data_IF_566127129429
#
_entry.id   IF_566127129429
#
_cell.length_a   1.000
_cell.length_b   1.000
_cell.length_c   1.000
_cell.angle_alpha   90.00
_cell.angle_beta   90.00
_cell.angle_gamma   90.00
#
_symmetry.space_group_name_H-M   'P 1'
#
loop_
_entity.id
_entity.type
_entity.pdbx_description
1 polymer ?
#
# COMPACT_ATOMS: atom_id res chain seq x y z
N UNK A 1 -5.82 -0.51 -14.82
CA UNK A 1 -5.47 -1.78 -15.20
C UNK A 1 -3.91 -1.99 -16.31
N UNK A 2 -3.01 -2.19 -16.22
CA UNK A 2 -1.94 -2.38 -17.18
C UNK A 2 -2.11 -3.97 -17.53
N UNK A 3 -2.75 -4.09 -18.74
CA UNK A 3 -3.28 -5.30 -19.18
C UNK A 3 -2.12 -6.85 -19.56
N UNK A 4 -1.40 -6.89 -18.31
CA UNK A 4 -1.23 -8.92 -18.78
C UNK A 4 -0.80 -9.13 -17.11
N UNK A 5 -1.28 -8.80 -16.15
CA UNK A 5 -1.19 -9.92 -14.83
C UNK A 5 0.20 -9.83 -14.28
N UNK A 6 1.50 -8.97 -14.70
CA UNK A 6 2.84 -9.01 -14.17
C UNK A 6 2.46 -8.13 -12.97
N UNK A 7 3.00 -8.66 -12.00
CA UNK A 7 3.53 -8.25 -11.07
C UNK A 7 4.89 -7.22 -10.59
N UNK A 8 4.51 -5.99 -10.57
CA UNK A 8 5.77 -5.03 -10.65
C UNK A 8 6.46 -4.81 -9.09
N UNK A 9 7.84 -5.39 -9.27
CA UNK A 9 7.99 -5.17 -7.52
C UNK A 9 8.62 -3.76 -7.50
N UNK A 10 8.79 -2.91 -6.29
CA UNK A 10 8.95 -1.72 -5.90
C UNK A 10 9.63 -1.62 -4.64
N UNK A 11 10.10 -0.49 -4.33
CA UNK A 11 10.83 -0.46 -3.01
C UNK A 11 10.16 0.89 -2.15
N UNK A 12 10.39 1.02 -0.42
CA UNK A 12 10.71 2.19 0.36
C UNK A 12 11.13 3.69 -0.85
N UNK A 13 12.62 3.30 -1.08
CA UNK A 13 13.11 4.51 -1.82
C UNK A 13 12.80 4.95 -2.97
N UNK A 14 12.73 3.78 -3.70
CA UNK A 14 12.25 4.08 -5.07
C UNK A 14 10.57 3.70 -5.78
N UNK A 15 9.26 4.26 -5.07
CA UNK A 15 8.29 4.34 -5.72
C UNK A 15 8.50 3.83 -7.93
N UNK A 16 8.44 2.89 -8.06
CA UNK A 16 8.69 2.51 -9.82
C UNK A 16 7.31 2.22 -9.93
N UNK A 17 6.64 2.10 -8.97
CA UNK A 17 4.88 2.30 -9.39
C UNK A 17 4.41 3.22 -10.45
N UNK A 18 3.34 3.04 -11.30
CA UNK A 18 2.78 3.92 -12.07
C UNK A 18 1.99 4.60 -11.58
N UNK A 19 1.24 5.79 -12.06
CA UNK A 19 0.52 6.99 -11.65
C UNK A 19 -1.04 6.58 -11.05
N UNK A 20 -1.24 5.43 -11.37
CA UNK A 20 -2.47 4.43 -10.97
C UNK A 20 -2.24 3.46 -9.56
N UNK A 21 -0.89 3.15 -9.48
CA UNK A 21 -0.38 2.23 -8.13
C UNK A 21 0.14 3.00 -7.62
N UNK A 22 0.11 2.25 -6.14
CA UNK A 22 1.18 2.40 -5.10
C UNK A 22 2.27 1.28 -4.45
N UNK A 23 2.97 1.98 -3.81
CA UNK A 23 4.22 0.62 -3.61
C UNK A 23 3.40 -0.24 -2.55
N UNK A 24 2.67 -1.33 -2.02
CA UNK A 24 2.56 -1.59 -1.33
C UNK A 24 3.89 -2.61 -0.69
N UNK A 25 4.53 -2.60 0.55
CA UNK A 25 5.95 -2.94 1.23
C UNK A 25 4.72 -3.87 2.25
N UNK A 26 5.39 -5.26 1.82
CA UNK A 26 5.20 -6.30 2.75
C UNK A 26 5.98 -7.14 3.62
N UNK A 27 6.27 -8.16 3.84
CA UNK A 27 7.24 -8.77 4.99
C UNK A 27 8.15 -9.44 4.18
N UNK A 28 8.22 -9.80 2.75
CA UNK A 28 9.46 -9.76 1.81
C UNK A 28 9.32 -9.33 0.40
N UNK A 29 10.01 -9.51 -0.22
CA UNK A 29 10.33 -8.84 -1.48
C UNK A 29 9.10 -9.02 -2.52
N UNK A 30 8.55 -10.47 -2.55
CA UNK A 30 7.39 -11.15 -3.38
C UNK A 30 6.50 -10.72 -2.85
N UNK A 31 5.84 -10.18 -1.10
CA UNK A 31 4.80 -9.77 -1.05
C UNK A 31 5.20 -7.46 -0.99
N UNK A 32 6.53 -7.10 -1.71
CA UNK A 32 6.44 -5.67 -2.02
C UNK A 32 6.28 -5.77 -3.71
N UNK A 33 4.94 -4.54 -3.54
CA UNK A 33 4.75 -4.99 -4.89
C UNK A 33 3.77 -4.14 -5.05
N UNK A 34 3.57 -2.94 -6.70
CA UNK A 34 2.94 -2.23 -6.85
C UNK A 34 1.23 -2.77 -6.59
N UNK A 35 -0.08 -2.10 -5.85
CA UNK A 35 -1.37 -2.35 -6.07
C UNK A 35 -1.77 -1.28 -6.42
N UNK A 36 -2.89 -1.58 -7.55
CA UNK A 36 -4.16 -0.59 -8.14
C UNK A 36 -4.43 -0.03 -6.71
N UNK A 37 -5.22 1.16 -7.05
CA UNK A 37 -6.10 1.74 -6.20
C UNK A 37 -4.95 3.03 -5.91
N UNK A 38 -4.51 3.88 -6.34
CA UNK A 38 -3.53 4.89 -5.86
C UNK A 38 -4.25 6.10 -5.63
N UNK A 39 -4.53 6.70 -4.24
CA UNK A 39 -5.30 7.95 -4.54
C UNK A 39 -4.37 8.97 -3.94
N UNK A 40 -5.43 9.89 -4.10
CA UNK A 40 -4.21 11.44 -3.48
C UNK A 40 -4.00 11.17 -2.18
N UNK A 41 -2.83 11.93 -1.87
CA UNK A 41 -2.09 11.77 -1.07
C UNK A 41 -2.76 12.66 0.32
N UNK A 42 -3.59 13.81 -0.43
CA UNK A 42 -4.09 14.62 0.65
C UNK A 42 -5.23 13.99 1.67
N UNK A 43 -6.11 12.70 0.47
CA UNK A 43 -7.42 12.05 1.46
C UNK A 43 -6.84 10.53 1.73
N UNK A 44 -5.16 9.99 1.64
CA UNK A 44 -4.69 8.63 2.51
C UNK A 44 -4.62 8.30 3.65
N UNK A 45 -4.36 9.41 4.55
CA UNK A 45 -5.46 9.07 6.00
C UNK A 45 -6.80 9.36 6.19
N UNK A 46 -7.44 9.57 5.59
CA UNK A 46 -8.94 9.16 5.41
C UNK A 46 -9.90 7.67 4.92
N UNK A 47 -8.57 6.76 4.67
CA UNK A 47 -9.01 5.42 4.06
C UNK A 47 -9.23 4.65 5.66
N UNK A 48 -10.21 3.67 5.70
CA UNK A 48 -10.28 2.85 6.51
C UNK A 48 -9.01 1.83 7.10
N UNK A 49 -8.95 1.76 8.13
CA UNK A 49 -7.55 0.43 8.34
C UNK A 49 -8.02 -0.78 7.48
N UNK A 50 -7.49 -0.96 6.64
CA UNK A 50 -6.91 -2.31 6.20
C UNK A 50 -6.18 -3.45 6.77
N UNK A 51 -6.88 -4.46 7.49
CA UNK A 51 -5.90 -5.47 8.45
C UNK A 51 -4.74 -6.30 7.05
N UNK A 52 -5.52 -6.24 6.02
CA UNK A 52 -4.65 -7.18 4.96
C UNK A 52 -5.02 -8.87 4.76
N UNK A 53 -4.39 -9.54 3.94
CA UNK A 53 -4.41 -10.92 3.71
C UNK A 53 -3.11 -11.75 4.54
N UNK A 54 -3.03 -12.80 4.58
CA UNK A 54 -1.43 -13.39 4.93
C UNK A 54 -1.24 -13.88 6.75
N UNK A 55 -0.60 -14.62 7.08
CA UNK A 55 0.01 -15.00 7.80
C UNK A 55 1.32 -13.60 8.96
N UNK A 56 1.48 -12.74 8.17
CA UNK A 56 2.61 -11.79 8.79
C UNK A 56 2.28 -10.92 9.95
N UNK A 57 3.01 -11.13 10.58
CA UNK A 57 2.91 -9.75 11.24
C UNK A 57 3.72 -9.03 11.48
N UNK A 58 3.15 -7.47 11.05
CA UNK A 58 4.16 -6.20 10.60
C UNK A 58 3.41 -5.07 11.61
N UNK A 59 4.26 -4.58 12.25
CA UNK A 59 4.12 -3.52 12.95
C UNK A 59 4.01 -2.06 12.04
N UNK A 60 2.15 -1.68 11.72
CA UNK A 60 1.96 -0.67 10.85
C UNK A 60 1.43 0.39 11.49
N UNK A 61 1.04 1.33 10.77
CA UNK A 61 0.24 2.34 11.40
C UNK A 61 -1.05 2.98 10.79
N UNK A 62 -1.81 3.79 11.11
CA UNK A 62 -3.18 4.20 10.17
C UNK A 62 -3.95 5.58 10.85
N UNK A 63 -4.11 6.05 10.50
CA UNK A 63 -4.60 7.08 11.56
C UNK A 63 -6.40 6.93 11.41
N UNK A 64 -6.68 6.94 12.52
CA UNK A 64 -7.86 6.96 13.01
C UNK A 64 -8.84 8.19 13.79
N UNK A 65 -9.55 8.81 12.45
CA UNK A 65 -10.11 10.04 12.39
C UNK A 65 -11.47 9.86 13.81
N UNK A 66 -11.30 9.34 14.08
CA UNK A 66 -12.52 9.66 15.03
C UNK A 66 -12.27 10.39 16.53
N UNK A 67 -10.73 9.80 16.95
CA UNK A 67 -9.96 10.05 17.91
C UNK A 67 -9.09 10.90 17.40
N UNK A 68 -8.54 11.40 16.45
CA UNK A 68 -7.18 12.09 15.66
C UNK A 68 -5.94 11.65 16.57
N UNK A 69 -5.77 10.10 16.09
CA UNK A 69 -4.83 9.60 16.14
C UNK A 69 -4.27 8.55 15.40
N UNK A 70 -2.59 8.57 15.83
CA UNK A 70 -2.41 7.30 14.68
C UNK A 70 -2.08 5.97 15.86
#
# INVERSE_FOLDING_TARGET
MHSNGHIKICSKSLNSCSSTFWCHIGAELLTTLCCPGRVEESTACQLPLAIGHGGANLQRWYFNSNIHKC
#
